data_IF_714247402895
#
_entry.id   IF_714247402895
#
_cell.length_a   1.000
_cell.length_b   1.000
_cell.length_c   1.000
_cell.angle_alpha   90.00
_cell.angle_beta   90.00
_cell.angle_gamma   90.00
#
_symmetry.space_group_name_H-M   'P 1'
#
loop_
_entity.id
_entity.type
_entity.pdbx_description
1 polymer ?
#
# COMPACT_ATOMS: atom_id res chain seq x y z
N UNK A 1 -0.43 -4.00 -14.71
CA UNK A 1 -0.04 -2.84 -13.44
C UNK A 1 -2.05 -2.50 -13.18
N UNK A 2 -2.49 -3.97 -12.69
CA UNK A 2 -4.35 -3.81 -11.89
C UNK A 2 -4.62 -4.51 -10.81
N UNK A 3 -3.99 -5.18 -10.12
CA UNK A 3 -4.57 -5.82 -8.74
C UNK A 3 -4.52 -5.45 -7.86
N UNK A 4 -3.58 -4.43 -7.13
CA UNK A 4 -3.60 -3.80 -6.16
C UNK A 4 -4.60 -2.32 -5.65
N UNK A 5 -4.70 -2.12 -6.67
CA UNK A 5 -6.43 -1.01 -6.86
C UNK A 5 -7.62 -1.67 -6.83
N UNK A 6 -7.47 -2.33 -7.34
CA UNK A 6 -9.11 -3.62 -7.08
C UNK A 6 -9.03 -3.84 -5.75
N UNK A 7 -8.27 -4.76 -4.95
CA UNK A 7 -8.38 -4.90 -3.68
C UNK A 7 -8.77 -3.72 -2.27
N UNK A 8 -8.44 -2.57 -2.71
CA UNK A 8 -8.50 -1.31 -1.50
C UNK A 8 -10.16 -0.50 -2.15
N UNK A 9 -10.50 -0.80 -3.42
CA UNK A 9 -11.86 -0.74 -4.01
C UNK A 9 -12.49 -1.90 -3.26
N UNK A 10 -12.36 -3.26 -3.28
CA UNK A 10 -12.95 -4.17 -2.73
C UNK A 10 -13.25 -3.98 -1.38
N UNK A 11 -12.39 -3.74 -0.66
CA UNK A 11 -12.22 -3.68 1.23
C UNK A 11 -13.16 -2.49 1.22
N UNK A 12 -13.24 -1.24 0.71
CA UNK A 12 -14.21 0.06 0.39
C UNK A 12 -15.26 -0.83 0.62
N UNK A 13 -15.55 -1.01 -0.85
CA UNK A 13 -16.79 -1.94 -1.05
C UNK A 13 -17.54 -2.50 -0.20
N UNK A 14 -16.57 -3.41 0.53
CA UNK A 14 -17.34 -4.29 1.74
C UNK A 14 -17.51 -3.61 3.04
N UNK A 15 -16.95 -2.90 3.07
CA UNK A 15 -17.39 -1.93 3.99
C UNK A 15 -18.01 -1.12 3.93
N UNK A 16 -18.25 -0.48 3.26
CA UNK A 16 -19.51 0.36 2.77
C UNK A 16 -20.76 -0.69 2.64
N UNK A 17 -20.95 -1.81 2.20
CA UNK A 17 -21.60 -2.86 1.88
C UNK A 17 -21.94 -3.27 3.61
N UNK A 18 -21.17 -3.16 4.06
CA UNK A 18 -21.61 -4.04 5.90
C UNK A 18 -22.20 -2.80 6.43
N UNK A 19 -21.20 -1.66 6.22
CA UNK A 19 -22.12 -0.42 6.99
C UNK A 19 -23.42 -0.28 6.53
N UNK A 20 -24.20 -0.41 5.02
CA UNK A 20 -25.58 -0.49 4.55
C UNK A 20 -26.16 -1.53 4.74
N UNK A 21 -25.73 -2.70 4.83
CA UNK A 21 -26.47 -4.01 5.33
C UNK A 21 -26.64 -3.76 6.93
N UNK A 22 -25.79 -3.38 7.87
CA UNK A 22 -25.85 -3.22 9.54
C UNK A 22 -27.32 -2.30 9.37
N UNK A 23 -27.07 -1.04 8.52
CA UNK A 23 -27.98 -0.09 8.56
C UNK A 23 -29.25 -0.34 7.85
N UNK A 24 -29.47 -1.15 7.17
CA UNK A 24 -30.51 -1.84 6.75
C UNK A 24 -31.28 -3.07 7.66
N UNK A 25 -30.87 -3.74 8.52
CA UNK A 25 -30.63 -4.40 9.58
C UNK A 25 -31.45 -3.76 10.96
N UNK A 26 -30.95 -2.77 10.90
CA UNK A 26 -31.03 -2.08 11.86
C UNK A 26 -32.51 -1.36 11.57
N UNK A 27 -32.63 -1.36 10.80
CA UNK A 27 -34.11 0.17 10.06
C UNK A 27 -35.04 -1.18 10.04
N UNK A 28 -34.59 -2.93 9.53
CA UNK A 28 -35.80 -3.24 9.36
C UNK A 28 -36.56 -4.30 10.92
N UNK A 29 -35.23 -4.51 11.54
CA UNK A 29 -35.42 -4.70 13.18
C UNK A 29 -36.53 -3.30 14.02
N UNK A 30 -36.22 -1.96 13.80
CA UNK A 30 -36.92 -0.99 14.08
C UNK A 30 -38.53 -1.51 13.15
N UNK A 31 -38.48 -1.36 12.24
CA UNK A 31 -39.83 -1.35 11.50
C UNK A 31 -40.63 -3.03 12.40
N UNK A 32 -39.99 -3.58 12.17
CA UNK A 32 -40.74 -4.71 12.62
C UNK A 32 -41.34 -4.59 14.30
N UNK A 33 -40.04 -4.00 15.04
CA UNK A 33 -40.83 -3.86 16.61
C UNK A 33 -41.65 -3.07 16.68
N UNK A 34 -41.24 -1.80 15.73
CA UNK A 34 -42.96 -0.79 15.70
C UNK A 34 -44.07 -1.79 15.29
N UNK A 35 -44.34 -2.60 14.07
CA UNK A 35 -45.17 -3.42 13.58
C UNK A 35 -45.57 -4.61 14.92
N UNK A 36 -44.84 -4.78 15.28
CA UNK A 36 -45.06 -6.03 16.30
C UNK A 36 -45.84 -5.57 17.56
N UNK A 37 -45.45 -4.32 18.45
CA UNK A 37 -46.02 -3.54 19.05
C UNK A 37 -47.22 -2.83 18.78
N UNK A 38 -47.38 -2.01 18.00
CA UNK A 38 -48.73 -1.83 16.88
C UNK A 38 -49.75 -2.70 16.83
N UNK A 39 -49.30 -4.01 16.98
CA UNK A 39 -50.20 -4.75 16.57
C UNK A 39 -51.05 -5.65 18.20
N UNK A 40 -49.94 -5.90 19.10
CA UNK A 40 -50.35 -6.44 20.27
C UNK A 40 -51.20 -5.93 21.29
N UNK A 41 -51.09 -4.27 20.91
CA UNK A 41 -52.05 -3.29 21.95
C UNK A 41 -53.49 -3.01 21.19
N UNK A 42 -53.63 -3.63 20.36
CA UNK A 42 -55.09 -3.09 19.74
C UNK A 42 -56.35 -4.05 20.66
N UNK A 43 -56.31 -5.11 21.16
CA UNK A 43 -57.34 -6.14 21.39
C UNK A 43 -57.93 -5.89 23.02
N UNK A 44 -57.30 -5.84 23.84
CA UNK A 44 -57.92 -5.91 25.11
C UNK A 44 -57.36 -4.11 26.09
N UNK A 45 -58.06 -3.98 27.17
CA UNK A 45 -57.79 -2.81 27.82
C UNK A 45 -58.94 -1.32 27.20
N UNK A 46 -60.58 -1.65 27.06
CA UNK A 46 -61.22 -0.57 26.58
C UNK A 46 -61.47 0.33 27.80
N UNK A 47 -60.60 0.75 29.04
CA UNK A 47 -61.06 1.37 29.66
C UNK A 47 -59.99 2.17 30.72
N UNK A 48 -59.10 1.95 30.26
CA UNK A 48 -57.60 2.53 31.06
C UNK A 48 -56.96 3.80 30.00
N UNK A 49 -57.59 4.16 28.96
CA UNK A 49 -57.21 3.79 27.52
C UNK A 49 -56.76 5.29 27.07
N UNK A 50 -57.32 6.28 27.85
CA UNK A 50 -57.06 7.93 27.43
C UNK A 50 -55.90 8.74 28.23
N UNK A 51 -55.52 8.05 29.53
CA UNK A 51 -54.03 8.44 30.04
C UNK A 51 -53.09 7.85 29.42
N UNK A 52 -52.85 6.32 28.96
CA UNK A 52 -52.14 6.01 28.80
C UNK A 52 -51.91 5.69 27.83
N UNK A 53 -53.18 6.16 26.72
CA UNK A 53 -52.60 6.45 25.47
C UNK A 53 -51.92 7.44 24.72
N UNK A 54 -51.84 8.55 25.50
CA UNK A 54 -51.01 9.95 25.44
C UNK A 54 -49.83 10.00 25.69
N UNK A 55 -49.74 9.34 27.08
CA UNK A 55 -48.27 9.12 27.17
C UNK A 55 -47.90 8.07 26.74
N UNK A 56 -48.24 7.12 25.87
CA UNK A 56 -47.51 5.97 25.26
C UNK A 56 -47.15 6.50 23.96
N UNK A 57 -48.62 7.56 23.66
CA UNK A 57 -47.76 8.24 22.16
C UNK A 57 -46.73 9.45 21.63
N UNK A 58 -46.71 9.96 23.05
CA UNK A 58 -45.47 10.76 23.23
C UNK A 58 -44.39 9.88 22.97
N UNK A 59 -44.38 9.39 24.74
CA UNK A 59 -43.32 8.89 25.11
C UNK A 59 -42.19 7.39 24.17
N UNK A 60 -43.36 6.59 23.73
CA UNK A 60 -42.94 5.29 23.45
C UNK A 60 -41.82 5.76 22.01
N UNK A 61 -42.16 6.16 20.91
CA UNK A 61 -41.52 7.11 20.06
C UNK A 61 -40.11 7.59 19.98
N UNK A 62 -40.48 8.50 21.48
CA UNK A 62 -39.18 8.98 21.84
C UNK A 62 -38.15 8.24 22.66
N UNK A 63 -38.41 7.21 23.44
CA UNK A 63 -37.42 5.93 24.02
C UNK A 63 -37.11 4.52 22.96
N UNK A 64 -38.25 5.08 21.97
CA UNK A 64 -37.18 4.04 20.69
C UNK A 64 -36.58 4.71 20.05
N UNK A 65 -36.27 6.00 19.75
CA UNK A 65 -35.47 6.61 19.10
C UNK A 65 -34.27 6.75 19.55
N UNK A 66 -34.27 7.38 20.81
CA UNK A 66 -33.74 7.28 22.13
C UNK A 66 -32.22 6.14 21.72
N UNK A 67 -32.91 4.74 21.62
CA UNK A 67 -32.08 3.53 21.88
C UNK A 67 -32.22 3.59 20.48
N UNK A 68 -32.21 3.32 19.72
CA UNK A 68 -31.97 3.07 18.36
C UNK A 68 -31.08 4.51 18.05
N UNK A 69 -30.63 5.47 18.47
CA UNK A 69 -29.69 6.03 18.64
C UNK A 69 -27.86 6.05 18.88
N UNK A 70 -28.74 5.57 20.40
CA UNK A 70 -27.57 5.08 21.19
C UNK A 70 -26.65 3.70 20.59
N UNK A 71 -27.73 2.84 20.23
CA UNK A 71 -27.33 1.43 19.26
C UNK A 71 -26.33 2.20 18.02
N UNK A 72 -27.11 2.70 17.37
CA UNK A 72 -26.07 2.71 16.07
C UNK A 72 -24.78 3.65 16.48
N UNK A 73 -24.73 5.08 17.02
CA UNK A 73 -23.44 5.68 17.68
C UNK A 73 -22.93 4.64 18.15
N UNK A 74 -23.27 3.33 19.02
CA UNK A 74 -22.18 2.41 19.60
C UNK A 74 -22.02 1.22 18.13
N UNK A 75 -22.57 1.49 17.11
CA UNK A 75 -22.16 0.19 16.37
C UNK A 75 -20.90 1.14 15.42
N UNK A 76 -21.47 2.22 15.22
CA UNK A 76 -20.69 3.15 14.03
C UNK A 76 -18.62 3.56 15.26
N UNK A 77 -19.15 4.00 16.22
CA UNK A 77 -18.11 4.04 17.32
C UNK A 77 -16.93 2.51 17.08
N UNK A 78 -17.70 1.04 17.38
CA UNK A 78 -17.12 -0.36 17.28
C UNK A 78 -16.63 0.16 15.68
N UNK A 79 -17.32 0.15 14.89
CA UNK A 79 -16.63 -0.23 13.19
C UNK A 79 -15.02 0.94 13.28
N UNK A 80 -15.26 2.19 13.60
CA UNK A 80 -14.34 2.91 13.50
C UNK A 80 -12.92 2.24 14.13
N UNK A 81 -13.26 1.90 15.54
CA UNK A 81 -12.08 1.62 16.34
C UNK A 81 -11.56 0.23 15.71
N UNK A 82 -12.24 -0.64 15.24
CA UNK A 82 -11.72 -1.53 14.53
C UNK A 82 -11.31 -1.24 13.61
N UNK A 83 -11.84 -0.51 12.27
CA UNK A 83 -11.07 0.32 11.46
C UNK A 83 -9.63 0.83 11.60
N UNK A 84 -9.76 1.70 13.07
CA UNK A 84 -8.24 2.23 13.45
C UNK A 84 -7.23 1.28 13.66
N UNK A 85 -7.85 -0.04 14.57
CA UNK A 85 -6.70 -0.80 15.21
C UNK A 85 -6.25 -1.72 13.52
N UNK A 86 -7.06 -1.84 12.62
CA UNK A 86 -6.23 -2.47 11.72
C UNK A 86 -5.52 -1.79 10.87
N UNK A 87 -5.82 -0.29 10.67
CA UNK A 87 -4.93 0.95 9.76
C UNK A 87 -3.51 0.40 10.22
N UNK A 88 -3.41 0.60 11.48
CA UNK A 88 -2.27 1.07 12.60
C UNK A 88 -1.57 -0.22 11.96
N UNK A 89 -1.89 -1.63 12.40
CA UNK A 89 -1.00 -2.50 12.17
C UNK A 89 -0.93 -3.46 11.12
N UNK A 90 -1.73 -3.10 10.07
CA UNK A 90 -1.42 -3.53 9.00
C UNK A 90 -0.84 -2.72 7.78
N UNK A 91 -1.30 -1.47 8.20
CA UNK A 91 -0.91 -0.51 6.83
C UNK A 91 0.27 0.12 7.55
N UNK A 92 0.13 1.20 8.53
CA UNK A 92 1.05 1.74 9.00
C UNK A 92 2.73 1.31 9.36
N UNK A 93 2.49 0.69 10.08
CA UNK A 93 3.87 -0.20 10.56
C UNK A 93 4.51 -1.09 9.08
N UNK A 94 4.06 -1.79 7.67
CA UNK A 94 4.36 -1.73 6.66
C UNK A 94 5.14 -0.96 5.75
N UNK A 95 4.17 0.47 5.58
CA UNK A 95 4.35 1.42 5.25
C UNK A 95 5.46 1.86 5.45
N UNK A 96 5.84 2.36 7.27
CA UNK A 96 6.95 2.82 7.59
C UNK A 96 8.74 2.42 7.05
N UNK A 97 8.03 0.82 7.05
CA UNK A 97 9.50 0.36 6.84
C UNK A 97 9.95 0.29 5.23
N UNK A 98 9.06 0.59 4.28
CA UNK A 98 9.06 0.38 3.09
C UNK A 98 9.31 1.88 3.05
N UNK A 99 8.65 2.96 3.37
CA UNK A 99 9.97 4.61 3.38
C UNK A 99 11.11 4.24 3.84
N UNK A 100 11.33 3.61 4.62
CA UNK A 100 12.90 3.40 5.17
C UNK A 100 13.87 2.73 4.09
N UNK A 101 13.09 1.94 3.37
CA UNK A 101 14.01 0.63 2.69
C UNK A 101 14.12 1.86 1.44
N UNK A 102 12.80 3.08 0.78
CA UNK A 102 13.10 4.00 -0.03
C UNK A 102 14.35 4.72 -0.25
N UNK A 103 14.59 5.19 1.39
CA UNK A 103 15.12 6.00 1.71
C UNK A 103 17.06 5.27 1.69
N UNK A 104 17.02 4.33 2.05
CA UNK A 104 18.57 3.75 1.64
C UNK A 104 18.44 3.33 0.50
N UNK A 105 17.58 2.94 -0.68
CA UNK A 105 17.67 3.21 -2.14
C UNK A 105 18.62 4.56 -2.63
N UNK A 106 17.91 5.42 -2.23
CA UNK A 106 17.99 7.22 -2.31
C UNK A 106 19.10 7.10 -2.02
N UNK A 107 19.91 6.92 -1.10
CA UNK A 107 21.15 7.08 -0.48
C UNK A 107 22.33 5.98 -1.12
N UNK A 108 21.49 5.03 -2.20
CA UNK A 108 22.70 4.31 -3.09
C UNK A 108 23.28 3.20 -2.17
N UNK A 109 22.63 2.67 -1.58
CA UNK A 109 22.38 1.45 -0.65
C UNK A 109 21.04 0.48 -1.65
N UNK A 110 22.01 -0.03 -2.55
CA UNK A 110 20.96 -1.00 -3.30
C UNK A 110 21.28 -2.73 -3.14
N UNK A 111 21.81 -3.18 -1.91
CA UNK A 111 21.68 -4.42 -1.02
C UNK A 111 20.95 -4.57 -0.23
N UNK A 112 20.03 -3.32 0.02
CA UNK A 112 18.52 -3.74 1.07
C UNK A 112 17.80 -4.26 0.16
N UNK A 113 17.37 -5.27 0.69
CA UNK A 113 15.65 -6.28 0.42
C UNK A 113 14.43 -5.90 1.19
N UNK A 114 13.73 -5.29 0.78
CA UNK A 114 12.57 -5.18 2.03
C UNK A 114 11.50 -6.31 1.99
N UNK A 115 11.92 -6.99 2.89
CA UNK A 115 10.61 -7.89 2.90
C UNK A 115 9.52 -7.89 4.24
N UNK A 116 8.34 -7.66 3.61
CA UNK A 116 7.05 -7.64 4.32
C UNK A 116 6.25 -8.89 4.90
N UNK A 117 5.75 -9.07 5.73
CA UNK A 117 5.09 -9.83 6.50
C UNK A 117 3.77 -10.80 5.41
N UNK A 118 3.76 -12.10 5.51
CA UNK A 118 2.64 -12.58 4.38
C UNK A 118 1.31 -11.63 4.85
N UNK A 119 0.65 -10.83 3.73
CA UNK A 119 -0.57 -10.61 4.32
C UNK A 119 -0.45 -9.13 4.35
N UNK A 120 0.53 -8.56 4.29
CA UNK A 120 0.88 -7.16 4.56
C UNK A 120 0.08 -6.80 3.10
N UNK A 121 -0.39 -5.81 2.92
CA UNK A 121 -1.23 -5.19 1.85
C UNK A 121 -0.17 -4.64 0.73
N UNK A 122 0.59 -4.23 1.19
CA UNK A 122 1.80 -3.11 -0.03
C UNK A 122 3.10 -4.02 -0.36
N UNK A 123 2.61 -6.03 -0.52
CA UNK A 123 3.56 -6.45 -1.00
C UNK A 123 3.81 -6.73 -2.28
N UNK A 124 3.05 -6.58 -3.11
CA UNK A 124 3.55 -5.80 -4.67
C UNK A 124 4.37 -5.17 -4.90
N UNK A 125 3.82 -3.96 -3.97
CA UNK A 125 5.11 -3.04 -4.05
C UNK A 125 5.89 -3.17 -3.64
N UNK A 126 6.64 -3.47 -2.39
CA UNK A 126 7.51 -3.97 -2.29
C UNK A 126 8.61 -4.87 -2.95
N UNK A 127 7.55 -6.02 -3.42
CA UNK A 127 8.31 -6.87 -4.61
C UNK A 127 8.82 -5.66 -5.91
N UNK A 128 7.79 -4.94 -6.10
CA UNK A 128 8.28 -4.34 -7.15
C UNK A 128 9.53 -3.12 -7.42
N UNK A 129 9.55 -2.39 -5.94
CA UNK A 129 10.56 -1.83 -5.78
C UNK A 129 11.99 -2.49 -5.71
N UNK A 130 12.16 -3.70 -5.02
CA UNK A 130 12.91 -4.92 -4.76
C UNK A 130 14.12 -4.82 -6.40
N UNK A 131 12.80 -5.62 -7.34
CA UNK A 131 13.02 -5.71 -8.44
C UNK A 131 13.66 -4.28 -9.69
N UNK A 132 13.17 -3.06 -9.25
CA UNK A 132 13.79 -2.14 -9.35
C UNK A 132 15.07 -2.08 -9.17
N UNK A 133 15.38 -1.86 -7.67
CA UNK A 133 16.55 -1.84 -7.06
C UNK A 133 17.80 -2.78 -7.34
N UNK A 134 17.28 -3.99 -7.34
CA UNK A 134 18.40 -5.36 -8.22
C UNK A 134 18.41 -4.74 -9.68
N UNK A 135 17.64 -4.21 -10.47
CA UNK A 135 17.34 -3.96 -11.88
C UNK A 135 18.92 -3.02 -12.01
N UNK A 136 18.92 -1.38 -10.80
CA UNK A 136 19.50 -0.46 -10.88
C UNK A 136 21.02 -0.97 -10.18
N UNK A 137 20.99 -1.99 -9.72
CA UNK A 137 22.49 -2.56 -9.08
C UNK A 137 23.44 -3.44 -10.22
N UNK A 138 22.47 -3.87 -11.13
CA UNK A 138 23.01 -4.75 -11.96
C UNK A 138 23.47 -4.20 -13.51
N UNK A 139 23.03 -3.00 -13.58
CA UNK A 139 22.88 -1.88 -14.19
C UNK A 139 24.08 -1.01 -13.52
N UNK A 140 24.43 -0.57 -12.65
CA UNK A 140 25.57 0.53 -12.04
C UNK A 140 27.01 -0.78 -11.99
N UNK A 141 26.67 -2.00 -11.94
CA UNK A 141 27.75 -3.53 -11.75
C UNK A 141 28.30 -3.14 -13.33
N UNK A 142 27.67 -3.39 -14.12
CA UNK A 142 28.05 -3.43 -15.41
C UNK A 142 28.79 -1.93 -15.63
N UNK A 143 28.81 -0.44 -15.32
CA UNK A 143 29.47 0.24 -15.64
C UNK A 143 30.66 0.29 -14.91
N UNK A 144 30.69 -0.65 -13.50
CA UNK A 144 31.57 -0.36 -12.72
C UNK A 144 32.91 -1.34 -13.71
N UNK A 145 32.42 -2.55 -13.88
CA UNK A 145 32.97 -3.77 -14.86
C UNK A 145 33.75 -3.31 -15.76
N UNK A 146 32.95 -2.39 -16.70
CA UNK A 146 33.50 -1.66 -17.40
C UNK A 146 34.98 -0.57 -17.14
N UNK A 147 34.47 0.11 -16.04
CA UNK A 147 35.06 1.42 -16.04
C UNK A 147 37.12 0.12 -15.06
N UNK A 148 36.47 -0.54 -14.47
CA UNK A 148 37.58 -1.92 -14.33
C UNK A 148 38.63 -2.06 -15.36
N UNK A 149 37.96 -2.90 -16.68
CA UNK A 149 38.76 -3.10 -17.74
C UNK A 149 39.14 -1.94 -18.32
N UNK A 150 38.72 -0.77 -18.40
CA UNK A 150 39.16 0.56 -18.92
C UNK A 150 40.55 0.80 -18.08
N UNK A 151 40.24 0.83 -16.69
CA UNK A 151 41.60 1.37 -16.06
C UNK A 151 42.95 0.12 -16.38
N UNK A 152 42.11 -0.72 -16.86
CA UNK A 152 43.34 -1.62 -16.77
C UNK A 152 44.35 -2.27 -17.91
N UNK A 153 43.20 -1.44 -19.05
CA UNK A 153 44.19 -1.19 -20.39
C UNK A 153 44.92 0.02 -20.06
N UNK A 154 44.21 1.11 -20.08
CA UNK A 154 45.04 2.49 -19.07
C UNK A 154 46.91 2.17 -18.96
N UNK A 155 46.52 1.08 -17.45
CA UNK A 155 47.83 0.73 -17.03
C UNK A 155 48.54 -0.05 -17.93
N UNK A 156 48.32 -0.91 -18.96
CA UNK A 156 48.88 -1.88 -19.80
C UNK A 156 49.73 -0.88 -21.20
N UNK A 157 48.46 0.03 -21.55
CA UNK A 157 49.18 1.41 -22.41
C UNK A 157 50.17 1.83 -21.87
N UNK A 158 50.35 2.55 -20.61
CA UNK A 158 51.21 3.17 -20.01
C UNK A 158 52.65 2.46 -19.49
N UNK A 159 52.59 1.10 -19.22
CA UNK A 159 53.55 0.81 -19.64
C UNK A 159 54.33 0.25 -20.62
N UNK A 160 53.46 0.01 -21.49
CA UNK A 160 53.89 0.14 -22.80
C UNK A 160 54.56 1.17 -23.70
N UNK A 161 54.11 3.02 -23.35
CA UNK A 161 54.72 3.65 -23.47
C UNK A 161 55.78 4.07 -23.08
N UNK A 162 56.01 3.63 -22.05
CA UNK A 162 57.40 3.58 -20.97
C UNK A 162 58.70 2.63 -21.29
N UNK A 163 58.43 1.78 -22.28
CA UNK A 163 59.62 0.13 -22.20
C UNK A 163 59.43 0.72 -23.92
N UNK A 164 59.06 1.71 -24.63
CA UNK A 164 59.33 1.34 -26.05
C UNK A 164 58.73 0.69 -27.32
N UNK A 165 57.20 0.17 -27.12
CA UNK A 165 56.68 -0.76 -27.99
C UNK A 165 56.48 -0.61 -29.29
N UNK A 166 56.52 -1.18 -29.79
CA UNK A 166 55.80 -0.71 -31.37
C UNK A 166 54.40 -0.52 -31.40
N UNK A 167 54.73 0.67 -32.47
CA UNK A 167 53.35 1.70 -32.51
C UNK A 167 52.32 0.82 -32.95
N UNK A 168 52.14 -0.25 -33.65
CA UNK A 168 50.76 -1.52 -33.77
C UNK A 168 50.73 -2.28 -32.60
N UNK A 169 51.15 -2.13 -31.32
CA UNK A 169 50.92 -3.22 -30.12
C UNK A 169 49.90 -1.37 -29.53
N UNK A 170 50.86 -0.50 -29.38
CA UNK A 170 49.97 0.93 -28.36
C UNK A 170 48.84 1.15 -29.30
N UNK A 171 49.11 1.09 -30.91
CA UNK A 171 47.80 1.47 -31.25
C UNK A 171 46.27 0.16 -31.09
N UNK A 172 46.64 -0.95 -31.34
CA UNK A 172 45.57 -2.01 -30.76
C UNK A 172 44.96 -2.33 -29.41
N UNK A 173 45.99 -1.53 -28.49
CA UNK A 173 45.15 -1.22 -27.44
C UNK A 173 44.84 0.23 -26.75
N UNK A 174 45.23 1.38 -27.89
CA UNK A 174 44.27 2.18 -27.78
C UNK A 174 42.89 2.02 -28.55
N UNK A 175 42.60 1.51 -29.28
CA UNK A 175 41.64 0.87 -29.89
C UNK A 175 40.64 0.18 -28.91
N UNK A 176 41.22 -0.81 -27.94
CA UNK A 176 40.36 -1.70 -27.13
C UNK A 176 40.00 -0.67 -25.70
N UNK A 177 40.81 0.64 -26.12
CA UNK A 177 40.43 1.75 -24.66
C UNK A 177 39.40 2.30 -25.38
N UNK A 178 39.19 2.98 -26.60
CA UNK A 178 37.82 3.41 -27.27
C UNK A 178 36.89 2.77 -27.67
N UNK A 179 36.75 1.07 -27.56
CA UNK A 179 36.13 0.61 -27.31
C UNK A 179 35.35 0.33 -26.27
N UNK A 180 36.09 0.21 -25.19
CA UNK A 180 35.63 0.12 -23.64
C UNK A 180 34.98 1.76 -23.11
N UNK A 181 35.29 2.74 -23.61
CA UNK A 181 35.27 4.38 -23.63
C UNK A 181 33.41 4.63 -24.53
N UNK A 182 33.35 3.49 -25.43
CA UNK A 182 31.84 3.68 -26.35
C UNK A 182 30.83 2.81 -25.65
N UNK A 183 31.48 1.82 -24.88
CA UNK A 183 30.66 1.15 -24.15
C UNK A 183 29.76 1.71 -23.18
N UNK A 184 30.76 2.06 -22.22
CA UNK A 184 30.36 2.85 -20.85
C UNK A 184 29.49 4.13 -21.17
N UNK A 185 29.55 4.94 -22.79
CA UNK A 185 28.98 5.76 -22.61
C UNK A 185 27.08 5.40 -23.38
N UNK A 186 27.43 4.29 -23.61
CA UNK A 186 26.03 3.52 -24.26
C UNK A 186 25.78 2.70 -23.22
N UNK A 187 26.35 2.44 -22.25
CA UNK A 187 25.85 1.93 -20.85
C UNK A 187 24.69 2.94 -20.05
N UNK A 188 25.48 4.42 -19.93
CA UNK A 188 25.21 6.03 -19.37
C UNK A 188 23.64 6.42 -20.09
N UNK A 189 24.07 5.67 -21.45
CA UNK A 189 22.60 6.47 -22.40
C UNK A 189 21.38 5.43 -22.01
N UNK A 190 21.59 4.45 -21.62
CA UNK A 190 20.44 4.05 -21.22
C UNK A 190 19.85 4.10 -19.95
N UNK A 191 20.30 5.18 -19.15
CA UNK A 191 20.09 5.78 -17.70
C UNK A 191 19.40 7.29 -18.27
N UNK A 192 18.36 6.67 -18.45
CA UNK A 192 17.70 8.27 -18.30
C UNK A 192 17.74 8.99 -17.03
N UNK A 193 18.46 10.56 -16.73
CA UNK A 193 18.80 11.57 -15.80
C UNK A 193 17.82 12.47 -15.64
#
# INVERSE_FOLDING_TARGET
MRIGFVELGFKLRFMLIFCLITLAAVSAASFLFYFLTYRELGNKYGEAFFTLQSVKRAVFPLLFASIQSISLLALVSLAIGILSLFFSHKIAGPLYRFEKSLEAIGAGDLTHISRLRTGDQIQELVTTINVSASSMKQRIKEIQDALARFKTLEEELNKMVDKGFHEKEIEAVADKLRYELNEIKRLLQNIKT
#
